data_IF_472343453298
#
_entry.id   IF_472343453298
#
_cell.length_a   1.000
_cell.length_b   1.000
_cell.length_c   1.000
_cell.angle_alpha   90.00
_cell.angle_beta   90.00
_cell.angle_gamma   90.00
#
_symmetry.space_group_name_H-M   'P 1'
#
loop_
_entity.id
_entity.type
_entity.pdbx_description
1 polymer ?
#
# COMPACT_ATOMS: atom_id res chain seq x y z
N UNK A 1 -38.29 33.03 20.05
CA UNK A 1 -37.63 33.65 18.99
C UNK A 1 -36.43 34.85 19.79
N UNK A 2 -36.86 35.92 20.25
CA UNK A 2 -35.78 36.95 21.02
C UNK A 2 -34.99 36.25 21.42
N UNK A 3 -34.76 35.19 22.36
CA UNK A 3 -33.23 34.51 23.33
C UNK A 3 -32.81 34.24 22.34
N UNK A 4 -33.02 33.30 21.10
CA UNK A 4 -32.13 32.88 19.93
C UNK A 4 -31.40 33.86 19.15
N UNK A 5 -31.92 35.27 18.99
CA UNK A 5 -31.73 36.50 18.22
C UNK A 5 -30.23 37.40 18.90
N UNK A 6 -30.99 37.02 20.13
CA UNK A 6 -30.07 37.73 21.68
C UNK A 6 -28.21 37.30 21.85
N UNK A 7 -28.49 35.40 21.67
CA UNK A 7 -27.47 34.58 21.51
C UNK A 7 -26.62 34.90 20.19
N UNK A 8 -27.35 34.88 19.05
CA UNK A 8 -26.71 35.09 17.70
C UNK A 8 -25.92 36.67 17.69
N UNK A 9 -26.54 37.96 18.52
CA UNK A 9 -26.10 39.18 18.32
C UNK A 9 -25.12 39.33 19.38
N UNK A 10 -24.43 38.28 20.41
CA UNK A 10 -23.61 38.09 21.21
C UNK A 10 -22.52 38.41 20.62
N UNK A 11 -21.19 39.13 20.48
CA UNK A 11 -19.86 39.24 20.39
C UNK A 11 -18.93 38.12 20.18
N UNK A 12 -19.65 37.84 21.37
CA UNK A 12 -18.42 36.82 21.56
C UNK A 12 -18.80 35.31 21.09
N UNK A 13 -20.52 34.93 21.00
CA UNK A 13 -20.48 33.68 20.04
C UNK A 13 -20.27 34.20 18.31
N UNK A 14 -20.20 34.96 18.30
CA UNK A 14 -19.92 36.16 16.77
C UNK A 14 -18.39 35.35 16.64
N UNK A 15 -17.63 36.24 17.53
CA UNK A 15 -16.19 35.43 17.41
C UNK A 15 -15.84 34.30 17.65
N UNK A 16 -16.57 33.03 18.52
CA UNK A 16 -16.60 31.93 18.44
C UNK A 16 -16.82 30.91 17.28
N UNK A 17 -18.14 31.88 16.28
CA UNK A 17 -18.27 31.05 15.00
C UNK A 17 -17.36 31.10 14.07
N UNK A 18 -17.08 32.85 14.32
CA UNK A 18 -15.97 33.11 12.82
C UNK A 18 -14.34 32.12 13.20
N UNK A 19 -14.06 32.25 14.21
CA UNK A 19 -12.78 31.39 14.76
C UNK A 19 -13.36 29.45 14.40
N UNK A 20 -14.57 29.07 14.57
CA UNK A 20 -14.98 27.75 13.95
C UNK A 20 -14.77 27.41 13.03
N UNK A 21 -15.29 28.66 12.06
CA UNK A 21 -15.28 28.57 10.63
C UNK A 21 -13.87 28.74 10.47
N UNK A 22 -13.09 29.69 10.75
CA UNK A 22 -11.71 29.43 10.12
C UNK A 22 -11.11 27.97 10.32
N UNK A 23 -11.48 27.38 11.76
CA UNK A 23 -10.49 25.81 12.33
C UNK A 23 -11.37 24.94 11.07
N UNK A 24 -12.42 25.24 10.46
CA UNK A 24 -13.10 24.22 9.46
C UNK A 24 -13.07 24.38 8.30
N UNK A 25 -12.56 25.67 7.64
CA UNK A 25 -12.52 25.93 6.39
C UNK A 25 -11.07 26.53 5.86
N UNK A 26 -9.82 26.50 7.25
CA UNK A 26 -8.26 27.11 6.77
C UNK A 26 -7.67 26.23 7.99
N UNK A 27 -7.94 25.37 8.51
CA UNK A 27 -7.61 24.58 9.28
C UNK A 27 -7.12 23.09 8.26
N UNK A 28 -6.09 22.55 8.37
CA UNK A 28 -5.43 21.58 7.81
C UNK A 28 -6.16 20.13 8.43
N UNK A 29 -7.04 19.90 9.75
CA UNK A 29 -7.55 19.64 10.55
C UNK A 29 -8.53 19.01 10.45
N UNK A 30 -9.01 18.74 8.83
CA UNK A 30 -10.34 18.49 8.45
C UNK A 30 -10.42 17.27 8.36
N UNK A 31 -11.77 16.03 9.20
CA UNK A 31 -11.71 14.73 9.26
C UNK A 31 -11.73 14.39 7.89
N UNK A 32 -11.82 14.98 7.12
CA UNK A 32 -11.57 14.46 5.73
C UNK A 32 -9.65 13.77 5.53
N UNK A 33 -9.01 14.47 5.72
CA UNK A 33 -8.12 14.57 5.94
C UNK A 33 -7.14 13.30 6.59
N UNK A 34 -7.99 12.90 7.99
CA UNK A 34 -7.41 12.32 8.62
C UNK A 34 -8.14 10.83 8.65
N UNK A 35 -9.06 10.57 7.59
CA UNK A 35 -9.90 8.97 6.79
C UNK A 35 -8.59 8.95 5.95
N UNK A 36 -8.74 9.79 5.15
CA UNK A 36 -7.64 9.65 3.94
C UNK A 36 -5.99 9.08 4.51
N UNK A 37 -5.99 9.85 5.20
CA UNK A 37 -4.23 8.93 6.20
C UNK A 37 -4.29 7.93 6.79
N UNK A 38 -5.89 7.88 7.37
CA UNK A 38 -6.10 5.94 7.74
C UNK A 38 -6.20 5.23 6.42
N UNK A 39 -6.56 5.39 5.44
CA UNK A 39 -6.41 4.39 4.36
C UNK A 39 -5.35 4.66 3.99
N UNK A 40 -4.65 5.49 3.34
CA UNK A 40 -3.05 5.31 3.18
C UNK A 40 -2.36 4.79 4.07
N UNK A 41 -2.30 4.29 5.07
CA UNK A 41 -1.75 3.81 6.58
C UNK A 41 -2.10 2.43 6.17
N UNK A 42 -3.56 2.32 6.17
CA UNK A 42 -3.97 0.46 5.76
C UNK A 42 -3.38 0.11 4.86
N UNK A 43 -3.59 0.53 3.39
CA UNK A 43 -3.00 0.28 1.87
C UNK A 43 -1.37 -0.08 2.23
N UNK A 44 -0.86 0.35 2.73
CA UNK A 44 0.78 0.41 2.88
C UNK A 44 1.02 -0.57 4.05
N UNK A 45 0.13 -0.75 4.96
CA UNK A 45 0.10 -2.07 6.28
C UNK A 45 -0.20 -3.84 5.45
N UNK A 46 -0.73 -3.34 4.46
CA UNK A 46 -1.40 -4.62 3.20
C UNK A 46 -0.41 -4.96 2.73
N UNK A 47 0.11 -3.67 1.90
CA UNK A 47 1.21 -3.87 1.07
C UNK A 47 2.82 -4.31 2.03
N UNK A 48 3.28 -3.94 3.00
CA UNK A 48 4.28 -4.64 3.53
C UNK A 48 3.77 -6.23 4.05
N UNK A 49 2.50 -5.93 4.49
CA UNK A 49 2.36 -8.17 4.75
C UNK A 49 2.59 -8.95 3.65
N UNK A 50 1.86 -8.05 2.56
CA UNK A 50 1.91 -8.93 1.16
C UNK A 50 3.35 -9.38 0.39
N UNK A 51 4.61 -7.97 0.74
CA UNK A 51 5.65 -7.95 0.49
C UNK A 51 6.57 -9.35 1.19
N UNK A 52 5.96 -9.55 2.46
CA UNK A 52 7.21 -10.15 3.30
C UNK A 52 5.96 -11.54 3.11
N UNK A 53 5.27 -11.76 3.09
CA UNK A 53 4.67 -13.30 2.55
C UNK A 53 5.45 -13.68 0.75
N UNK A 54 5.45 -12.87 0.18
CA UNK A 54 6.36 -13.02 -0.94
C UNK A 54 7.53 -13.21 -1.19
N UNK A 55 8.26 -12.35 -0.13
CA UNK A 55 9.88 -12.98 0.20
C UNK A 55 9.68 -14.04 0.80
N UNK A 56 9.20 -14.35 2.04
CA UNK A 56 9.19 -15.71 2.52
C UNK A 56 8.98 -17.21 1.64
N UNK A 57 7.88 -17.22 0.85
CA UNK A 57 7.68 -17.99 -0.37
C UNK A 57 8.81 -17.99 -0.98
N UNK A 58 9.28 -16.74 -1.89
CA UNK A 58 10.74 -16.99 -2.82
C UNK A 58 11.81 -17.57 -2.00
N UNK A 59 11.81 -17.21 -1.02
CA UNK A 59 13.24 -17.83 0.04
C UNK A 59 13.14 -19.01 0.21
N UNK A 60 11.72 -19.74 0.69
CA UNK A 60 11.41 -21.37 0.63
C UNK A 60 11.60 -22.18 -0.87
N UNK A 61 11.26 -21.48 -1.67
CA UNK A 61 11.64 -21.89 -3.02
C UNK A 61 12.75 -22.04 -3.64
N UNK A 62 13.65 -20.66 -3.46
CA UNK A 62 15.34 -20.50 -3.60
C UNK A 62 15.85 -21.89 -2.76
N UNK A 63 15.34 -22.16 -1.12
CA UNK A 63 15.93 -23.26 -0.30
C UNK A 63 16.04 -24.65 -1.05
N UNK A 64 14.96 -24.46 -1.84
CA UNK A 64 14.46 -25.96 -2.16
C UNK A 64 15.00 -26.10 -3.60
N UNK A 65 15.24 -25.43 -4.69
CA UNK A 65 16.54 -24.98 -5.56
C UNK A 65 17.54 -25.40 -5.47
N UNK A 66 17.85 -24.30 -4.42
CA UNK A 66 19.86 -24.98 -3.92
C UNK A 66 19.80 -25.99 -3.40
N UNK A 67 18.96 -27.07 -2.68
CA UNK A 67 19.21 -27.69 -1.85
C UNK A 67 19.24 -29.40 -3.02
N UNK A 68 18.48 -28.60 -3.75
CA UNK A 68 18.47 -30.18 -5.05
C UNK A 68 18.91 -29.87 -6.38
N UNK A 69 20.03 -30.73 -6.58
CA UNK A 69 20.67 -30.18 -8.04
C UNK A 69 19.84 -30.68 -9.31
N UNK A 70 19.23 -31.57 -9.06
CA UNK A 70 18.08 -31.57 -10.08
C UNK A 70 16.72 -30.68 -10.46
N UNK A 71 16.16 -30.05 -9.13
CA UNK A 71 15.29 -28.65 -8.91
C UNK A 71 16.09 -27.73 -9.93
N UNK A 72 17.49 -27.18 -9.23
CA UNK A 72 18.22 -25.98 -9.99
C UNK A 72 18.13 -26.23 -11.66
N UNK A 73 18.72 -27.42 -12.22
CA UNK A 73 18.31 -27.73 -13.46
C UNK A 73 17.34 -27.69 -14.18
N UNK A 74 16.05 -27.96 -13.47
CA UNK A 74 14.92 -28.39 -14.31
C UNK A 74 14.46 -26.19 -14.33
N UNK A 75 14.40 -25.73 -12.97
CA UNK A 75 14.75 -24.18 -13.12
C UNK A 75 15.49 -23.04 -13.93
N UNK A 76 16.62 -23.72 -14.16
CA UNK A 76 17.57 -23.71 -15.33
C UNK A 76 16.57 -23.74 -16.67
N UNK A 77 16.09 -24.61 -17.23
CA UNK A 77 16.23 -25.08 -18.09
C UNK A 77 14.79 -24.30 -18.70
N UNK A 78 13.70 -24.53 -17.44
CA UNK A 78 12.38 -23.69 -17.73
C UNK A 78 12.24 -22.13 -17.95
N UNK A 79 13.11 -21.43 -16.85
CA UNK A 79 13.09 -19.98 -16.70
C UNK A 79 14.21 -19.20 -17.94
N UNK A 80 15.39 -19.96 -17.51
CA UNK A 80 16.24 -19.35 -18.77
C UNK A 80 16.71 -19.89 -19.88
N UNK A 81 16.56 -21.28 -20.28
CA UNK A 81 16.19 -21.97 -21.51
C UNK A 81 18.24 -22.48 -21.90
N UNK A 82 18.76 -22.42 -20.23
CA UNK A 82 20.02 -23.22 -20.22
C UNK A 82 20.09 -24.62 -20.70
N UNK A 83 20.97 -25.23 -21.58
CA UNK A 83 21.72 -25.99 -22.32
C UNK A 83 22.62 -26.64 -22.10
N UNK A 84 22.61 -27.97 -21.76
CA UNK A 84 24.17 -28.39 -21.85
C UNK A 84 24.89 -28.15 -22.76
N UNK A 85 26.40 -28.47 -22.43
CA UNK A 85 27.37 -28.28 -23.88
C UNK A 85 27.12 -29.62 -24.34
N UNK A 86 27.28 -29.29 -25.97
CA UNK A 86 27.04 -30.58 -26.73
C UNK A 86 24.45 -30.91 -26.79
N UNK A 87 24.51 -30.44 -26.24
CA UNK A 87 23.38 -30.36 -26.67
C UNK A 87 22.10 -29.12 -27.38
N UNK A 88 21.74 -29.25 -28.31
CA UNK A 88 20.64 -28.83 -29.69
C UNK A 88 19.27 -27.87 -28.91
N UNK A 89 18.94 -27.38 -28.87
CA UNK A 89 17.65 -26.77 -27.99
C UNK A 89 16.93 -25.53 -28.87
N UNK A 90 15.44 -26.21 -29.29
CA UNK A 90 14.57 -25.54 -30.65
C UNK A 90 13.63 -25.40 -30.36
N UNK A 91 13.26 -24.28 -30.50
CA UNK A 91 12.18 -23.51 -29.81
C UNK A 91 10.82 -23.51 -31.35
N UNK A 92 10.02 -24.21 -31.02
CA UNK A 92 9.31 -24.21 -31.98
C UNK A 92 8.07 -22.94 -31.56
N UNK A 93 8.57 -21.88 -32.65
CA UNK A 93 7.01 -20.82 -32.57
C UNK A 93 6.50 -21.31 -33.36
N UNK A 94 4.95 -21.28 -33.57
CA UNK A 94 3.62 -21.38 -34.53
C UNK A 94 3.27 -20.57 -34.97
#
# INVERSE_FOLDING_TARGET
>A
MKTVLKIITNKYVLAIVVFALLMLFFSPYDLFTIRDSQRELDDLDNKIEYLNTQSDSMDASLQHIKADPQALEQYARENYHHKKEGEDVYVITK
#
